data_IF_606707689716
#
_entry.id   IF_606707689716
#
_cell.length_a   1.000
_cell.length_b   1.000
_cell.length_c   1.000
_cell.angle_alpha   90.00
_cell.angle_beta   90.00
_cell.angle_gamma   90.00
#
_symmetry.space_group_name_H-M   'P 1'
#
loop_
_entity.id
_entity.type
_entity.pdbx_description
1 polymer ?
#
# COMPACT_ATOMS: atom_id res chain seq x y z
N UNK A 1 7.64 19.99 4.16
CA UNK A 1 7.22 19.30 3.36
C UNK A 1 6.83 18.16 4.19
N UNK A 2 6.15 17.29 3.61
CA UNK A 2 5.46 15.98 4.87
C UNK A 2 5.84 14.83 3.44
N UNK A 3 6.88 13.91 4.10
CA UNK A 3 7.23 12.71 3.34
C UNK A 3 6.42 11.93 2.63
N UNK A 4 6.12 11.26 1.42
CA UNK A 4 5.33 10.24 1.15
C UNK A 4 5.48 9.26 1.72
N UNK A 5 6.45 8.63 2.76
CA UNK A 5 6.10 7.96 4.03
C UNK A 5 4.94 8.33 5.02
N UNK A 6 5.17 9.72 5.24
CA UNK A 6 4.56 10.38 6.52
C UNK A 6 2.80 9.99 5.55
N UNK A 7 2.70 10.67 4.62
CA UNK A 7 1.66 10.79 3.94
C UNK A 7 0.31 9.51 4.15
N UNK A 8 1.46 8.36 3.84
CA UNK A 8 1.00 7.19 3.73
C UNK A 8 1.00 6.26 4.97
N UNK A 9 1.41 7.50 6.47
CA UNK A 9 1.25 6.96 7.51
C UNK A 9 2.24 5.61 8.17
N UNK A 10 3.58 6.05 7.53
CA UNK A 10 4.55 4.94 7.74
C UNK A 10 5.39 5.66 8.83
N UNK A 11 5.68 5.25 9.86
CA UNK A 11 6.77 5.88 10.98
C UNK A 11 7.55 5.07 10.60
N UNK A 12 8.82 5.21 9.02
CA UNK A 12 10.12 4.83 9.39
C UNK A 12 11.12 4.27 10.09
N UNK A 13 11.45 3.25 10.40
CA UNK A 13 12.19 2.88 11.37
C UNK A 13 12.75 1.83 10.14
N UNK A 14 14.28 1.76 10.83
CA UNK A 14 15.05 0.22 10.12
C UNK A 14 14.55 -1.21 10.75
N UNK A 15 13.45 -1.40 10.61
CA UNK A 15 13.04 -2.39 11.36
C UNK A 15 12.46 -3.67 10.10
N UNK A 16 11.58 -4.30 10.17
CA UNK A 16 11.20 -5.45 9.05
C UNK A 16 9.81 -4.72 8.59
N UNK A 17 9.22 -4.12 9.90
CA UNK A 17 7.76 -4.10 9.90
C UNK A 17 7.20 -2.92 8.64
N UNK A 18 8.02 -1.45 9.08
CA UNK A 18 7.87 -0.10 8.33
C UNK A 18 8.52 0.07 7.11
N UNK A 19 9.68 -1.03 6.68
CA UNK A 19 10.30 -1.15 5.56
C UNK A 19 9.70 -1.94 4.15
N UNK A 20 8.48 -2.78 5.11
CA UNK A 20 7.61 -3.73 3.94
C UNK A 20 6.86 -2.48 3.56
N UNK A 21 6.32 -1.76 4.32
CA UNK A 21 5.67 -0.70 4.55
C UNK A 21 6.00 0.49 3.45
N UNK A 22 7.03 0.58 3.42
CA UNK A 22 7.90 1.47 2.20
C UNK A 22 7.59 0.71 1.16
N UNK A 23 8.71 -0.53 0.78
CA UNK A 23 8.36 -1.17 -0.16
C UNK A 23 6.94 -1.17 -1.00
N UNK A 24 5.69 -1.81 -0.40
CA UNK A 24 4.84 -1.70 -0.69
C UNK A 24 4.53 -0.20 -1.61
N UNK A 25 4.68 0.98 -0.72
CA UNK A 25 4.71 1.86 -1.39
C UNK A 25 5.22 2.80 -2.33
N UNK A 26 6.50 2.02 -2.90
CA UNK A 26 7.45 1.95 -3.86
C UNK A 26 6.72 0.78 -4.78
N UNK A 27 6.33 0.06 -4.52
CA UNK A 27 5.33 -0.64 -6.03
C UNK A 27 4.03 -0.18 -6.16
N UNK A 28 3.36 0.35 -5.34
CA UNK A 28 2.33 1.36 -6.23
C UNK A 28 2.38 2.49 -6.52
N UNK A 29 3.76 3.38 -6.29
CA UNK A 29 4.05 4.57 -6.95
C UNK A 29 4.88 4.24 -7.97
N UNK A 30 5.48 2.82 -8.21
CA UNK A 30 6.32 2.63 -9.56
C UNK A 30 5.32 2.57 -10.87
N UNK A 31 3.53 2.74 -11.02
CA UNK A 31 2.95 2.80 -12.21
C UNK A 31 2.75 4.30 -12.49
N UNK A 32 2.10 4.24 -13.42
CA UNK A 32 1.46 5.80 -13.81
C UNK A 32 0.42 6.90 -13.41
N UNK A 33 0.79 7.07 -12.55
CA UNK A 33 -0.24 6.80 -11.29
C UNK A 33 0.10 8.15 -10.32
N UNK A 34 -0.54 9.22 -10.09
CA UNK A 34 -0.53 10.58 -9.02
C UNK A 34 0.30 10.10 -7.66
N UNK A 35 1.38 10.12 -7.32
CA UNK A 35 1.87 9.81 -6.33
C UNK A 35 0.66 10.13 -5.05
N UNK A 36 -0.10 10.95 -4.87
CA UNK A 36 -1.49 11.14 -3.59
C UNK A 36 -2.14 9.94 -3.78
N UNK A 37 -2.71 9.36 -5.18
CA UNK A 37 -3.33 7.82 -5.15
C UNK A 37 -2.71 6.78 -4.49
N UNK A 38 -1.10 6.57 -4.81
CA UNK A 38 -0.28 5.71 -4.20
C UNK A 38 0.19 5.73 -2.61
N UNK A 39 -0.03 6.98 -1.93
CA UNK A 39 -0.14 7.13 -0.68
C UNK A 39 -1.66 6.51 -0.22
N UNK A 40 -2.34 7.45 -0.46
CA UNK A 40 -3.48 7.01 0.07
C UNK A 40 -4.29 5.26 -0.44
N UNK A 41 -3.74 5.01 -1.21
CA UNK A 41 -3.61 3.64 -1.06
C UNK A 41 -3.11 2.80 -0.16
N UNK A 42 -1.56 2.89 -0.11
CA UNK A 42 -0.64 2.40 0.59
C UNK A 42 -1.41 2.46 2.28
N UNK A 43 -2.02 3.48 2.69
CA UNK A 43 -2.52 4.02 3.26
C UNK A 43 -3.92 2.65 4.02
N UNK A 44 -4.92 2.97 3.22
CA UNK A 44 -5.67 1.81 3.08
C UNK A 44 -5.42 0.60 3.47
N UNK A 45 -4.75 -0.13 3.09
CA UNK A 45 -3.94 -1.53 3.22
C UNK A 45 -3.25 -1.59 4.38
N UNK A 46 -2.53 -0.60 5.32
CA UNK A 46 -2.01 -0.56 6.07
C UNK A 46 -3.41 -0.09 7.15
N UNK A 47 -4.61 0.26 7.32
CA UNK A 47 -5.47 0.35 8.06
C UNK A 47 -6.59 -0.90 7.76
N UNK A 48 -6.15 -1.95 6.78
CA UNK A 48 -6.58 -3.15 6.73
C UNK A 48 -5.80 -4.39 7.47
N UNK A 49 -4.74 -3.41 8.11
CA UNK A 49 -3.25 -4.44 8.78
C UNK A 49 -2.47 -4.98 8.03
N UNK A 50 -2.35 -5.04 6.66
CA UNK A 50 -1.80 -5.76 5.38
C UNK A 50 -0.30 -4.72 5.60
N UNK A 51 0.41 -5.06 6.78
CA UNK A 51 1.63 -4.44 6.91
C UNK A 51 2.63 -5.23 6.92
N UNK A 52 2.61 -6.22 6.96
CA UNK A 52 3.65 -7.48 6.77
C UNK A 52 3.65 -8.35 5.47
N UNK A 53 4.50 -9.18 5.07
CA UNK A 53 4.27 -10.11 4.06
C UNK A 53 3.52 -11.26 4.58
N UNK A 54 3.44 -12.24 5.69
CA UNK A 54 2.55 -12.75 6.19
C UNK A 54 1.41 -12.49 5.83
N UNK A 55 1.05 -11.18 6.44
CA UNK A 55 -0.42 -10.55 6.38
C UNK A 55 -1.07 -10.06 4.79
N UNK A 56 -0.16 -10.13 4.15
CA UNK A 56 -0.69 -9.67 3.08
C UNK A 56 -0.96 -11.52 2.05
N UNK A 57 0.04 -11.60 2.37
CA UNK A 57 -0.37 -13.83 1.94
C UNK A 57 -1.28 -14.48 2.58
N UNK A 58 -1.82 -13.74 3.83
CA UNK A 58 -2.88 -14.41 4.26
C UNK A 58 -3.96 -13.96 4.14
N UNK A 59 -4.21 -12.69 3.31
CA UNK A 59 -4.95 -11.54 3.29
C UNK A 59 -5.98 -12.05 1.97
N UNK A 60 -7.52 -11.71 1.80
CA UNK A 60 -8.48 -12.41 0.38
C UNK A 60 -8.13 -11.66 -0.44
N UNK A 61 -7.85 -11.71 -1.40
CA UNK A 61 -7.68 -10.87 -2.63
C UNK A 61 -8.85 -9.09 -2.26
N UNK A 62 -9.85 -9.97 -2.18
CA UNK A 62 -11.33 -9.02 -2.30
C UNK A 62 -11.00 -7.89 -1.16
N UNK A 63 -10.21 -8.44 -0.11
CA UNK A 63 -9.81 -7.53 0.79
C UNK A 63 -8.83 -5.72 0.43
N UNK A 64 -7.83 -6.56 -0.42
CA UNK A 64 -6.87 -5.79 -0.99
C UNK A 64 -7.65 -4.54 -1.85
N UNK A 65 -8.41 -5.28 -3.16
CA UNK A 65 -9.30 -4.66 -3.51
C UNK A 65 -10.02 -3.64 -3.44
N UNK A 66 -11.11 -3.87 -2.18
CA UNK A 66 -12.06 -2.95 -1.32
C UNK A 66 -11.09 -2.02 -1.17
N UNK A 67 -9.80 -2.30 -0.21
CA UNK A 67 -9.20 -0.48 -0.16
C UNK A 67 -8.33 -0.27 -0.78
N UNK A 68 -8.33 -0.52 -1.97
CA UNK A 68 -7.72 -0.13 -3.34
C UNK A 68 -8.79 1.02 -3.92
N UNK A 69 -9.73 0.20 -4.18
CA UNK A 69 -11.49 0.90 -4.54
C UNK A 69 -11.66 2.18 -3.80
N UNK A 70 -11.27 2.11 -1.76
CA UNK A 70 -11.45 3.51 -1.60
C UNK A 70 -10.36 4.40 -1.63
N UNK A 71 -9.40 3.96 -2.30
CA UNK A 71 -8.01 5.07 -2.71
C UNK A 71 -8.35 5.37 -3.87
N UNK A 72 -9.32 5.06 -5.04
CA UNK A 72 -9.19 5.21 -6.12
C UNK A 72 -8.09 4.65 -7.17
N UNK A 73 -7.89 3.65 -6.44
CA UNK A 73 -6.55 3.04 -7.61
C UNK A 73 -6.82 1.78 -8.24
N UNK A 74 -8.30 1.79 -8.69
CA UNK A 74 -9.38 0.92 -9.69
C UNK A 74 -8.07 0.56 -11.25
N UNK A 75 -7.42 1.78 -11.18
CA UNK A 75 -6.62 1.14 -12.98
C UNK A 75 -5.78 -0.09 -12.90
N UNK A 76 -5.21 -0.08 -10.95
CA UNK A 76 -3.89 -0.86 -10.98
C UNK A 76 -4.38 -1.91 -10.12
N UNK A 77 -5.16 -2.27 -9.20
CA UNK A 77 -6.07 -2.57 -8.37
C UNK A 77 -5.51 -4.43 -8.37
N UNK A 78 -5.74 -4.85 -9.33
CA UNK A 78 -6.33 -6.06 -9.64
C UNK A 78 -4.23 -6.84 -10.04
N UNK A 79 -4.02 -5.92 -10.81
CA UNK A 79 -2.43 -6.02 -10.88
C UNK A 79 -1.77 -6.00 -9.97
N UNK A 80 -1.48 -5.03 -8.89
CA UNK A 80 -1.08 -4.59 -7.68
C UNK A 80 -1.61 -5.92 -6.63
N UNK A 81 -2.98 -6.64 -6.52
CA UNK A 81 -3.19 -7.10 -5.41
C UNK A 81 -2.65 -8.80 -5.82
N UNK A 82 -2.07 -9.26 -7.44
CA UNK A 82 -1.74 -10.09 -8.04
C UNK A 82 -0.18 -9.96 -7.40
N UNK A 83 0.57 -9.10 -7.28
CA UNK A 83 1.90 -8.72 -7.28
C UNK A 83 2.29 -8.77 -5.42
N UNK A 84 1.51 -8.37 -4.76
CA UNK A 84 1.57 -8.23 -3.47
C UNK A 84 0.66 -9.90 -3.11
#
# INVERSE_FOLDING_TARGET
GTTYADEAGITLADKPMPLFELLVLCMLASKPIDASIATRAARELFCEKLRTPDAVLKAKRRTMIDAFGRASYARYDESSATRL
#
